data_IF_464508392191
#
_entry.id   IF_464508392191
#
_cell.length_a   1.000
_cell.length_b   1.000
_cell.length_c   1.000
_cell.angle_alpha   90.00
_cell.angle_beta   90.00
_cell.angle_gamma   90.00
#
_symmetry.space_group_name_H-M   'P 1'
#
loop_
_entity.id
_entity.type
_entity.pdbx_description
1 polymer ?
#
# COMPACT_ATOMS: atom_id res chain seq x y z
N UNK A 1 -14.70 -23.96 -5.18
CA UNK A 1 -13.21 -23.97 -4.39
C UNK A 1 -13.48 -25.66 -4.16
N UNK A 2 -13.05 -26.90 -5.11
CA UNK A 2 -12.31 -28.15 -5.13
C UNK A 2 -10.95 -28.27 -4.64
N UNK A 3 -10.55 -28.52 -3.26
CA UNK A 3 -9.31 -28.30 -3.09
C UNK A 3 -8.47 -29.46 -3.49
N UNK A 4 -9.32 -30.70 -4.67
CA UNK A 4 -8.39 -31.26 -5.25
C UNK A 4 -8.82 -31.43 -6.88
N UNK A 5 -9.28 -30.25 -7.26
CA UNK A 5 -9.56 -29.92 -8.49
C UNK A 5 -8.98 -28.38 -8.37
N UNK A 6 -7.79 -28.35 -8.08
CA UNK A 6 -7.05 -26.41 -8.17
C UNK A 6 -6.65 -26.42 -9.54
N UNK A 7 -7.11 -25.49 -9.93
CA UNK A 7 -6.65 -24.33 -11.06
C UNK A 7 -5.18 -24.82 -11.67
N UNK A 8 -4.87 -25.01 -12.37
CA UNK A 8 -3.30 -25.18 -12.95
C UNK A 8 -2.75 -23.48 -13.04
N UNK A 9 -1.55 -23.68 -12.82
CA UNK A 9 -0.50 -22.39 -13.23
C UNK A 9 0.38 -21.73 -11.87
N UNK A 10 1.22 -20.81 -12.24
CA UNK A 10 1.79 -20.37 -10.82
C UNK A 10 1.31 -19.70 -9.93
N UNK A 11 -0.21 -19.24 -9.49
CA UNK A 11 -0.59 -18.63 -8.80
C UNK A 11 -1.08 -19.57 -7.86
N UNK A 12 -1.24 -19.13 -6.24
CA UNK A 12 -1.43 -19.77 -5.24
C UNK A 12 -3.41 -20.24 -5.39
N UNK A 13 -3.91 -21.31 -4.93
CA UNK A 13 -5.54 -20.98 -5.04
C UNK A 13 -6.24 -20.58 -4.14
N UNK A 14 -5.99 -19.00 -4.18
CA UNK A 14 -6.14 -18.13 -2.98
C UNK A 14 -7.83 -18.37 -2.97
N UNK A 15 -8.60 -18.90 -3.09
CA UNK A 15 -10.06 -18.66 -3.86
C UNK A 15 -10.34 -19.73 -2.41
N UNK A 16 -9.44 -20.95 -1.91
CA UNK A 16 -9.58 -21.84 -1.20
C UNK A 16 -9.88 -21.08 0.43
N UNK A 17 -9.22 -19.90 0.71
CA UNK A 17 -9.28 -19.19 1.88
C UNK A 17 -11.11 -18.80 2.16
N UNK A 18 -11.61 -18.97 1.21
CA UNK A 18 -13.28 -18.80 1.43
C UNK A 18 -13.87 -20.10 1.82
N UNK A 19 -12.73 -21.13 1.55
CA UNK A 19 -13.84 -23.04 1.87
C UNK A 19 -13.46 -22.79 2.94
N UNK A 20 -12.07 -22.10 3.48
CA UNK A 20 -11.45 -22.81 5.03
C UNK A 20 -12.26 -21.73 5.88
N UNK A 21 -13.34 -20.82 5.68
CA UNK A 21 -13.66 -19.80 6.41
C UNK A 21 -15.17 -20.85 6.56
N UNK A 22 -15.80 -21.13 5.49
CA UNK A 22 -16.97 -21.93 5.76
C UNK A 22 -16.97 -22.99 6.23
N UNK A 23 -15.72 -24.16 6.31
CA UNK A 23 -15.41 -25.09 7.19
C UNK A 23 -15.55 -25.37 8.35
N UNK A 24 -14.92 -24.05 8.60
CA UNK A 24 -14.25 -23.86 10.12
C UNK A 24 -15.97 -23.18 10.94
N UNK A 25 -16.71 -22.48 9.93
CA UNK A 25 -18.06 -21.95 10.57
C UNK A 25 -19.00 -23.07 10.35
N UNK A 26 -19.23 -23.90 9.08
CA UNK A 26 -20.12 -25.21 9.24
C UNK A 26 -19.91 -26.22 10.03
N UNK A 27 -18.45 -26.90 10.38
CA UNK A 27 -18.50 -28.09 10.62
C UNK A 27 -17.95 -27.64 12.32
N UNK A 28 -17.74 -26.16 12.77
CA UNK A 28 -16.53 -26.00 13.93
C UNK A 28 -18.06 -24.90 14.80
N UNK A 29 -18.77 -24.38 13.72
CA UNK A 29 -19.37 -23.22 14.49
C UNK A 29 -18.60 -22.24 14.20
N UNK A 30 -17.21 -21.93 14.06
CA UNK A 30 -16.56 -20.87 14.25
C UNK A 30 -16.40 -19.83 13.28
N UNK A 31 -16.87 -18.27 13.63
CA UNK A 31 -17.20 -17.62 12.66
C UNK A 31 -15.82 -16.84 13.08
N UNK A 32 -15.63 -16.14 11.50
CA UNK A 32 -14.96 -14.81 11.72
C UNK A 32 -14.85 -13.52 12.77
N UNK A 33 -14.24 -13.59 13.76
CA UNK A 33 -14.42 -12.20 14.77
C UNK A 33 -15.02 -11.10 14.36
N UNK A 34 -15.08 -10.91 13.00
CA UNK A 34 -15.25 -9.42 12.39
C UNK A 34 -15.31 -9.60 10.99
N UNK A 35 -15.91 -8.61 10.02
CA UNK A 35 -16.36 -8.43 8.66
C UNK A 35 -15.66 -8.21 8.20
N UNK A 36 -15.00 -8.75 7.09
CA UNK A 36 -14.59 -8.13 5.40
C UNK A 36 -14.89 -7.08 4.36
N UNK A 37 -16.52 -7.36 4.91
CA UNK A 37 -16.98 -5.43 4.41
C UNK A 37 -16.33 -4.49 4.84
N UNK A 38 -16.14 -3.36 3.73
CA UNK A 38 -15.04 -2.59 4.21
C UNK A 38 -15.57 -1.79 5.40
N UNK A 39 -17.25 -1.12 4.98
CA UNK A 39 -17.94 -0.19 5.76
C UNK A 39 -17.64 -1.33 6.96
N UNK A 40 -18.39 -2.31 7.68
CA UNK A 40 -18.23 -2.90 8.69
C UNK A 40 -16.88 -3.07 9.44
N UNK A 41 -15.84 -3.66 9.23
CA UNK A 41 -14.64 -3.13 9.14
C UNK A 41 -14.67 -1.99 9.75
N UNK A 42 -14.36 -1.08 9.10
CA UNK A 42 -14.24 0.19 9.46
C UNK A 42 -15.04 0.32 11.05
N UNK A 43 -16.14 0.37 11.07
CA UNK A 43 -17.25 0.77 11.79
C UNK A 43 -17.14 -0.03 13.14
N UNK A 44 -16.46 -1.45 12.72
CA UNK A 44 -16.40 -2.20 13.87
C UNK A 44 -14.80 -1.80 14.94
N UNK A 45 -13.40 -1.75 13.51
CA UNK A 45 -12.44 -1.22 14.48
C UNK A 45 -12.73 -0.10 15.20
N UNK A 46 -13.50 1.13 14.59
CA UNK A 46 -13.91 2.25 15.51
C UNK A 46 -14.16 1.53 17.19
N UNK A 47 -14.74 0.90 17.39
CA UNK A 47 -14.95 -0.10 18.66
C UNK A 47 -13.64 -0.72 19.80
N UNK A 48 -12.54 -0.68 18.67
CA UNK A 48 -11.33 -1.55 19.53
C UNK A 48 -10.27 -0.24 19.51
N UNK A 49 -10.48 0.84 19.16
CA UNK A 49 -9.06 1.65 18.78
C UNK A 49 -9.62 3.21 19.66
N UNK A 50 -8.35 3.50 20.32
CA UNK A 50 -9.17 5.13 20.37
C UNK A 50 -9.90 6.05 20.22
N UNK A 51 -10.14 7.25 20.04
CA UNK A 51 -10.32 8.04 18.72
C UNK A 51 -9.35 8.48 18.54
N UNK A 52 -8.22 9.06 19.05
CA UNK A 52 -6.74 9.21 18.41
C UNK A 52 -6.04 8.33 17.34
N UNK A 53 -6.15 7.26 17.35
CA UNK A 53 -6.31 6.15 16.80
C UNK A 53 -6.77 5.84 15.62
N UNK A 54 -8.32 5.86 15.90
CA UNK A 54 -8.82 5.63 15.11
C UNK A 54 -9.22 6.58 13.66
N UNK A 55 -8.88 7.69 14.26
CA UNK A 55 -8.93 9.33 13.56
C UNK A 55 -7.63 9.66 12.96
N UNK A 56 -6.94 9.09 13.45
CA UNK A 56 -5.08 9.11 12.48
C UNK A 56 -5.37 8.45 11.57
N UNK A 57 -5.97 7.18 10.95
CA UNK A 57 -6.42 6.24 9.90
C UNK A 57 -7.22 6.69 9.42
N UNK A 58 -8.32 7.22 9.47
CA UNK A 58 -10.01 7.67 8.84
C UNK A 58 -9.81 9.07 8.83
N UNK A 59 -9.07 9.72 9.20
CA UNK A 59 -8.89 10.78 9.10
C UNK A 59 -8.43 11.75 7.13
N UNK A 60 -9.33 12.59 6.80
CA UNK A 60 -9.61 13.43 5.42
C UNK A 60 -9.30 14.62 5.39
N UNK A 61 -8.36 15.18 4.01
CA UNK A 61 -8.35 16.56 4.37
C UNK A 61 -9.71 17.23 3.69
N UNK A 62 -10.15 18.17 4.61
CA UNK A 62 -11.46 19.28 4.57
C UNK A 62 -12.37 18.17 4.55
N UNK A 63 -13.64 18.36 4.08
CA UNK A 63 -14.40 18.22 4.43
C UNK A 63 -14.68 16.51 3.98
N UNK A 64 -13.72 16.13 3.42
CA UNK A 64 -13.18 14.56 2.61
C UNK A 64 -13.91 14.45 1.42
N UNK A 65 -14.39 15.60 0.55
CA UNK A 65 -14.56 15.74 -0.65
C UNK A 65 -13.63 14.60 -1.42
N UNK A 66 -12.48 14.01 -1.59
CA UNK A 66 -11.70 13.38 -2.47
C UNK A 66 -11.55 12.12 -1.91
N UNK A 67 -11.75 11.79 -0.62
CA UNK A 67 -11.77 10.07 0.04
C UNK A 67 -12.87 10.03 -0.35
N UNK A 68 -14.30 10.36 -0.91
CA UNK A 68 -15.27 10.65 -1.65
C UNK A 68 -15.15 9.74 -3.09
N UNK A 69 -14.88 11.10 -3.40
CA UNK A 69 -14.19 10.89 -5.35
C UNK A 69 -13.47 9.42 -5.48
N UNK A 70 -12.38 9.29 -4.52
CA UNK A 70 -11.65 7.88 -5.11
C UNK A 70 -12.65 6.84 -5.13
N UNK A 71 -14.14 6.67 -4.30
CA UNK A 71 -14.52 5.36 -4.30
C UNK A 71 -15.51 5.78 -5.46
N UNK A 72 -16.23 6.62 -5.68
CA UNK A 72 -17.11 6.92 -6.67
C UNK A 72 -16.52 6.43 -8.04
N UNK A 73 -15.17 7.28 -8.51
CA UNK A 73 -14.86 6.97 -9.65
C UNK A 73 -14.95 5.09 -10.01
N UNK A 74 -14.61 4.42 -8.72
CA UNK A 74 -14.84 2.66 -9.21
C UNK A 74 -15.76 2.35 -9.71
N UNK A 75 -16.97 3.55 -9.48
CA UNK A 75 -18.10 3.00 -10.17
C UNK A 75 -18.42 3.04 -11.37
N UNK A 76 -18.03 4.34 -11.56
CA UNK A 76 -18.48 4.30 -13.15
C UNK A 76 -17.66 3.19 -13.69
N UNK A 77 -17.08 2.48 -13.40
CA UNK A 77 -16.26 1.72 -14.52
C UNK A 77 -17.20 -0.08 -13.95
N UNK A 78 -17.52 -0.52 -14.77
CA UNK A 78 -18.30 -2.09 -14.86
C UNK A 78 -17.65 -3.03 -15.61
N UNK A 79 -17.56 -4.00 -14.50
CA UNK A 79 -16.48 -5.64 -15.09
C UNK A 79 -17.83 -6.46 -16.33
N UNK A 80 -17.49 -6.41 -17.32
CA UNK A 80 -18.07 -7.20 -18.69
C UNK A 80 -17.47 -8.71 -18.16
N UNK A 81 -18.57 -9.63 -17.45
CA UNK A 81 -18.61 -10.98 -17.29
C UNK A 81 -17.97 -11.56 -18.70
N UNK A 82 -17.45 -12.88 -18.59
CA UNK A 82 -17.35 -13.81 -20.19
C UNK A 82 -17.86 -15.25 -19.49
N UNK A 83 -18.40 -15.97 -20.59
CA UNK A 83 -19.55 -17.05 -19.93
C UNK A 83 -18.47 -17.85 -21.07
N UNK A 84 -18.69 -18.92 -20.14
CA UNK A 84 -17.52 -20.82 -20.94
C UNK A 84 -16.46 -20.57 -21.39
N UNK A 85 -15.98 -19.14 -20.56
CA UNK A 85 -14.13 -19.66 -21.09
C UNK A 85 -13.78 -20.64 -19.67
N UNK A 86 -12.51 -21.71 -20.21
CA UNK A 86 -12.28 -21.79 -19.36
C UNK A 86 -10.94 -22.11 -18.29
N UNK A 87 -11.20 -21.15 -16.74
CA UNK A 87 -10.70 -20.86 -15.90
C UNK A 87 -9.93 -21.77 -15.13
N UNK A 88 -9.73 -22.65 -15.30
CA UNK A 88 -8.99 -23.90 -14.88
C UNK A 88 -7.64 -24.06 -14.57
N UNK A 89 -6.86 -22.67 -15.85
CA UNK A 89 -6.19 -21.89 -15.83
C UNK A 89 -6.11 -20.73 -15.18
N UNK A 90 -4.91 -20.29 -13.74
CA UNK A 90 -4.74 -19.27 -12.85
C UNK A 90 -3.52 -18.36 -13.15
N UNK A 91 -3.62 -17.01 -13.61
CA UNK A 91 -2.62 -16.61 -13.14
C UNK A 91 -2.87 -15.28 -12.78
N UNK A 92 -2.49 -15.07 -11.62
CA UNK A 92 -2.72 -13.46 -10.84
C UNK A 92 -0.52 -13.08 -10.56
N UNK A 93 0.16 -13.79 -11.38
CA UNK A 93 1.58 -13.24 -11.30
C UNK A 93 1.80 -12.17 -12.03
N UNK A 94 2.59 -11.46 -11.56
CA UNK A 94 3.10 -9.77 -12.36
C UNK A 94 4.58 -9.50 -11.93
N UNK A 95 5.49 -9.05 -12.96
CA UNK A 95 6.43 -8.55 -12.53
C UNK A 95 6.69 -7.05 -12.25
N UNK A 96 6.98 -6.44 -11.27
CA UNK A 96 7.06 -5.11 -11.01
C UNK A 96 8.43 -4.70 -10.38
N UNK A 97 9.00 -3.66 -10.80
CA UNK A 97 10.79 -3.31 -10.76
C UNK A 97 11.80 -4.57 -10.10
N UNK A 98 11.55 -5.68 -11.06
CA UNK A 98 12.60 -7.14 -11.41
C UNK A 98 11.98 -7.82 -10.33
N UNK A 99 10.78 -7.55 -9.44
CA UNK A 99 10.36 -8.90 -8.32
C UNK A 99 9.14 -9.73 -9.48
N UNK A 100 9.27 -11.02 -9.22
CA UNK A 100 7.92 -11.79 -10.00
C UNK A 100 7.19 -11.72 -8.33
N UNK A 101 5.72 -11.57 -8.52
CA UNK A 101 5.10 -11.06 -7.31
C UNK A 101 3.83 -12.15 -7.34
N UNK A 102 3.49 -13.02 -6.47
CA UNK A 102 2.17 -14.18 -6.35
C UNK A 102 0.64 -13.04 -7.14
N UNK A 103 0.85 -11.98 -6.94
CA UNK A 103 -0.53 -11.37 -7.07
C UNK A 103 -0.49 -9.85 -6.98
N UNK A 104 -0.85 -8.90 -7.62
CA UNK A 104 -0.70 -7.85 -7.70
C UNK A 104 -1.51 -6.67 -7.31
N UNK A 105 -1.24 -6.99 -5.66
CA UNK A 105 -1.10 -6.26 -4.38
C UNK A 105 -0.01 -5.93 -3.47
N UNK A 106 0.19 -4.74 -2.80
CA UNK A 106 1.21 -4.22 -2.26
C UNK A 106 0.29 -4.10 -0.68
N UNK A 107 1.40 -3.75 -0.02
CA UNK A 107 1.02 -2.93 1.60
C UNK A 107 1.24 -1.56 0.94
N UNK A 108 0.69 -0.33 1.22
CA UNK A 108 0.91 0.82 1.06
C UNK A 108 1.91 1.17 2.05
N UNK A 109 2.40 2.31 1.70
CA UNK A 109 3.14 2.98 2.83
C UNK A 109 2.11 3.84 4.04
N UNK A 110 2.40 3.05 5.25
CA UNK A 110 1.42 3.80 6.21
C UNK A 110 2.60 3.97 7.73
N UNK A 111 2.78 5.13 8.23
CA UNK A 111 2.96 5.15 9.35
C UNK A 111 2.48 5.58 10.56
N UNK A 112 3.37 5.05 11.69
CA UNK A 112 2.68 5.14 12.56
C UNK A 112 1.79 3.95 13.17
N UNK A 113 2.32 3.08 12.78
CA UNK A 113 1.51 2.04 13.17
C UNK A 113 1.23 1.56 14.21
N UNK A 114 1.95 1.90 15.10
CA UNK A 114 1.97 1.35 16.63
C UNK A 114 0.86 2.57 17.42
N UNK A 115 -0.04 3.13 16.87
CA UNK A 115 -0.81 3.46 17.16
C UNK A 115 -2.29 2.47 17.30
N UNK A 116 -2.59 1.46 16.20
CA UNK A 116 -3.24 0.66 16.28
C UNK A 116 -2.79 -0.91 16.96
N UNK A 117 -1.23 -0.90 17.19
CA UNK A 117 -0.73 -1.52 17.64
C UNK A 117 0.00 -1.70 17.93
N UNK A 118 0.53 -2.52 19.15
CA UNK A 118 2.07 -1.92 20.09
C UNK A 118 2.90 -2.79 19.31
N UNK A 119 3.25 -3.60 18.01
CA UNK A 119 3.94 -3.76 17.05
C UNK A 119 4.18 -3.41 16.21
N UNK A 120 3.08 -2.77 15.62
CA UNK A 120 3.17 -1.51 14.56
C UNK A 120 3.29 -2.04 13.22
N UNK A 121 4.47 -1.79 12.39
CA UNK A 121 4.64 -2.06 11.05
C UNK A 121 5.15 -3.43 11.13
N UNK A 122 5.87 -4.00 12.29
CA UNK A 122 6.29 -5.19 12.14
C UNK A 122 5.43 -6.48 11.74
N UNK A 123 4.01 -6.19 12.13
CA UNK A 123 2.76 -6.82 11.52
C UNK A 123 2.80 -7.28 10.16
N UNK A 124 2.40 -6.01 9.60
CA UNK A 124 2.54 -5.86 8.24
C UNK A 124 3.37 -6.70 7.12
N UNK A 125 4.60 -6.08 7.80
CA UNK A 125 5.88 -6.37 7.15
C UNK A 125 6.10 -7.85 7.30
N UNK A 126 5.57 -8.79 8.27
CA UNK A 126 5.60 -9.88 8.33
C UNK A 126 4.59 -10.86 7.51
N UNK A 127 3.30 -10.19 7.40
CA UNK A 127 1.93 -11.00 6.87
C UNK A 127 2.40 -10.75 5.13
N UNK A 128 3.22 -9.87 4.64
CA UNK A 128 3.50 -9.37 3.57
C UNK A 128 4.88 -10.41 3.23
N UNK A 129 5.89 -10.75 4.19
CA UNK A 129 6.78 -12.23 3.94
C UNK A 129 5.83 -13.16 3.68
N UNK A 130 5.06 -13.53 4.55
CA UNK A 130 4.54 -14.73 4.49
C UNK A 130 3.39 -15.21 3.32
N UNK A 131 3.08 -14.12 2.80
CA UNK A 131 2.25 -13.91 1.60
C UNK A 131 2.94 -13.40 0.11
N UNK A 132 4.50 -13.17 0.50
CA UNK A 132 5.34 -13.03 -0.94
C UNK A 132 4.86 -11.56 -1.39
N UNK A 133 4.03 -10.62 -0.76
CA UNK A 133 3.65 -10.02 -1.59
C UNK A 133 5.06 -8.45 -1.18
N UNK A 134 4.75 -7.56 -1.98
CA UNK A 134 5.73 -6.02 -1.46
C UNK A 134 5.15 -5.48 -0.32
N UNK A 135 6.20 -5.18 0.64
CA UNK A 135 5.73 -4.28 1.73
C UNK A 135 6.15 -3.11 1.72
N UNK A 136 5.53 -1.73 1.83
CA UNK A 136 6.42 -0.12 1.80
C UNK A 136 6.09 0.09 2.99
N UNK A 137 7.52 -0.02 3.86
CA UNK A 137 7.41 0.73 4.79
C UNK A 137 7.89 2.55 5.23
N UNK A 138 6.64 3.30 5.69
CA UNK A 138 7.30 4.97 5.55
C UNK A 138 8.64 5.13 6.17
N UNK A 139 8.92 6.45 5.92
CA UNK A 139 9.94 7.36 6.41
C UNK A 139 9.15 7.53 7.75
N UNK A 140 8.08 7.82 8.25
CA UNK A 140 7.49 8.17 9.28
C UNK A 140 6.31 6.90 9.79
N UNK A 141 7.62 5.57 9.97
CA UNK A 141 7.18 4.68 10.49
C UNK A 141 7.81 4.54 12.19
N UNK A 142 6.94 3.98 13.02
CA UNK A 142 6.89 3.93 14.55
C UNK A 142 7.64 2.55 15.04
N UNK A 143 8.64 1.50 13.64
CA UNK A 143 9.61 1.14 13.85
C UNK A 143 11.17 1.21 13.87
N UNK A 144 12.16 0.41 14.13
CA UNK A 144 12.91 0.66 12.94
C UNK A 144 13.60 0.02 11.72
N UNK A 145 14.27 0.80 10.65
CA UNK A 145 14.18 0.08 8.99
C UNK A 145 14.58 -1.23 9.09
N UNK A 146 15.42 -1.85 9.88
CA UNK A 146 15.97 -2.64 10.34
C UNK A 146 15.23 -4.22 11.24
N UNK A 147 14.16 -3.73 11.94
CA UNK A 147 13.18 -4.31 12.81
C UNK A 147 12.25 -4.83 11.43
N UNK A 148 11.71 -3.63 10.88
CA UNK A 148 10.57 -4.17 9.63
C UNK A 148 11.14 -4.98 8.70
N UNK A 149 12.42 -4.92 8.34
CA UNK A 149 13.44 -6.31 7.69
C UNK A 149 13.53 -7.25 8.03
N UNK A 150 13.38 -7.47 9.35
CA UNK A 150 13.71 -8.47 9.82
C UNK A 150 12.05 -9.75 10.33
N UNK A 151 11.39 -8.91 10.42
CA UNK A 151 10.57 -9.05 10.39
C UNK A 151 10.04 -9.31 9.21
N UNK A 152 9.61 -9.08 8.58
CA UNK A 152 9.73 -9.57 6.50
C UNK A 152 10.08 -10.76 6.58
N UNK A 153 11.61 -10.57 6.75
CA UNK A 153 12.27 -12.24 6.63
C UNK A 153 11.54 -13.34 7.48
N UNK A 154 11.27 -12.76 8.61
CA UNK A 154 10.65 -14.01 9.45
C UNK A 154 9.45 -14.51 8.87
N UNK A 155 8.43 -13.13 8.54
CA UNK A 155 7.73 -14.19 7.81
C UNK A 155 7.83 -15.21 6.41
N UNK A 156 8.80 -14.80 5.56
CA UNK A 156 9.39 -15.27 4.65
C UNK A 156 10.15 -16.66 4.87
N UNK A 157 10.36 -16.92 6.12
CA UNK A 157 11.34 -18.18 6.37
C UNK A 157 10.40 -18.97 6.14
N UNK A 158 9.27 -19.41 6.43
CA UNK A 158 8.25 -20.28 6.14
C UNK A 158 7.65 -20.58 4.63
N UNK A 159 8.37 -21.55 3.44
CA UNK A 159 7.74 -21.30 2.29
C UNK A 159 6.24 -21.74 2.22
N UNK A 160 5.81 -21.31 1.34
CA UNK A 160 4.10 -21.51 1.41
C UNK A 160 3.72 -21.49 -0.03
N UNK A 161 2.73 -21.81 -0.81
CA UNK A 161 2.13 -21.80 -1.79
C UNK A 161 2.68 -20.47 -2.54
N UNK A 162 2.40 -19.33 -1.71
CA UNK A 162 2.31 -17.84 -1.87
C UNK A 162 3.63 -17.88 -2.16
N UNK A 163 4.37 -17.33 -1.49
CA UNK A 163 5.67 -16.84 -1.49
C UNK A 163 6.48 -17.52 -1.99
N UNK A 164 6.21 -18.91 -2.50
CA UNK A 164 7.37 -19.35 -3.08
C UNK A 164 7.41 -18.85 -4.99
N UNK A 165 6.42 -18.03 -5.48
CA UNK A 165 6.18 -17.46 -6.35
C UNK A 165 7.34 -16.77 -6.33
N UNK A 166 7.77 -15.97 -5.21
CA UNK A 166 8.74 -14.81 -5.31
C UNK A 166 9.92 -14.78 -6.01
N UNK A 167 10.73 -14.21 -6.94
CA UNK A 167 11.96 -13.89 -7.74
C UNK A 167 12.06 -12.88 -7.75
N UNK A 168 13.25 -12.57 -7.83
CA UNK A 168 13.84 -11.32 -8.36
C UNK A 168 15.34 -11.51 -9.17
N UNK A 169 14.92 -10.45 -10.39
CA UNK A 169 15.83 -10.74 -11.76
C UNK A 169 16.41 -9.24 -12.43
N UNK A 170 16.29 -8.22 -11.31
CA UNK A 170 16.49 -7.00 -11.05
C UNK A 170 18.22 -6.49 -10.94
N UNK A 171 18.94 -5.67 -11.40
CA UNK A 171 20.33 -5.25 -11.25
C UNK A 171 20.74 -5.31 -9.78
N UNK A 172 21.72 -6.09 -10.13
CA UNK A 172 22.74 -6.51 -8.56
C UNK A 172 22.17 -7.73 -8.20
N UNK A 173 20.91 -8.25 -8.17
CA UNK A 173 20.65 -9.22 -7.36
C UNK A 173 19.67 -8.90 -6.22
N UNK A 174 18.67 -9.92 -5.38
CA UNK A 174 18.32 -9.41 -4.28
C UNK A 174 18.65 -9.89 -3.02
N UNK A 175 18.91 -9.13 -1.44
CA UNK A 175 19.28 -9.58 -0.58
C UNK A 175 18.08 -10.02 0.76
N UNK A 176 17.11 -9.69 -0.33
CA UNK A 176 15.55 -10.25 0.72
C UNK A 176 14.87 -10.97 0.76
N UNK A 177 14.50 -12.14 1.75
CA UNK A 177 13.48 -13.34 0.73
C UNK A 177 12.29 -12.86 0.84
N UNK A 178 12.00 -11.63 0.86
CA UNK A 178 10.39 -11.12 0.17
C UNK A 178 10.68 -9.54 -0.11
N UNK A 179 10.06 -9.03 -1.34
CA UNK A 179 9.83 -8.08 -2.01
C UNK A 179 9.36 -6.90 -0.51
N UNK A 180 10.28 -5.76 -0.32
CA UNK A 180 10.59 -5.08 -0.05
C UNK A 180 11.23 -2.97 -0.40
N UNK A 181 10.23 -1.99 -0.07
CA UNK A 181 9.67 -1.09 -0.88
C UNK A 181 10.24 -0.17 0.31
N UNK A 182 10.93 1.21 0.34
CA UNK A 182 11.32 2.41 1.00
C UNK A 182 10.78 2.99 0.43
N UNK A 183 10.27 3.61 1.55
CA UNK A 183 9.24 4.84 0.98
C UNK A 183 9.77 5.89 2.15
N UNK A 184 10.36 6.96 1.31
CA UNK A 184 11.23 8.40 1.40
C UNK A 184 10.40 9.62 1.35
N UNK A 185 10.00 9.71 2.77
CA UNK A 185 9.95 11.54 2.82
C UNK A 185 11.17 12.50 2.85
N UNK A 186 11.24 13.22 1.90
CA UNK A 186 12.63 13.66 1.75
C UNK A 186 12.83 15.15 2.99
N UNK A 187 14.02 14.88 3.60
CA UNK A 187 14.28 16.10 4.39
C UNK A 187 15.02 17.55 3.41
N UNK A 188 15.52 18.15 4.25
CA UNK A 188 16.86 19.38 3.43
C UNK A 188 18.06 18.95 3.76
N UNK A 189 18.08 18.34 4.71
CA UNK A 189 19.02 17.44 5.22
C UNK A 189 19.55 16.08 4.48
N UNK A 190 20.69 16.59 2.96
CA UNK A 190 21.19 15.63 2.50
C UNK A 190 21.85 14.25 3.05
N UNK A 191 22.57 15.00 4.63
CA UNK A 191 23.12 13.89 4.99
C UNK A 191 22.13 13.08 5.67
N UNK A 192 21.67 13.45 6.59
CA UNK A 192 20.14 12.61 7.01
C UNK A 192 19.42 11.66 6.05
N UNK A 193 19.08 12.25 5.32
CA UNK A 193 19.05 11.71 3.58
C UNK A 193 19.41 10.16 3.28
N UNK A 194 20.89 10.52 2.99
CA UNK A 194 21.59 9.84 2.75
C UNK A 194 21.90 8.35 3.62
N UNK A 195 22.02 8.40 5.37
CA UNK A 195 21.90 7.45 6.10
C UNK A 195 20.48 6.77 6.16
N UNK A 196 19.20 7.55 5.93
CA UNK A 196 18.12 6.22 5.49
C UNK A 196 18.14 5.39 4.20
N UNK A 197 18.65 5.91 3.49
CA UNK A 197 18.85 5.21 2.40
C UNK A 197 19.60 4.42 2.24
N UNK A 198 21.18 4.17 2.97
CA UNK A 198 21.67 3.27 3.02
C UNK A 198 21.41 2.33 4.30
N UNK A 199 20.31 2.65 5.55
CA UNK A 199 20.22 1.63 5.94
C UNK A 199 18.96 1.12 5.16
N UNK A 200 17.79 1.48 4.24
CA UNK A 200 17.38 0.71 3.91
C UNK A 200 17.43 -0.29 2.99
N UNK A 201 19.39 0.45 2.48
CA UNK A 201 19.75 -0.85 1.28
C UNK A 201 20.29 -2.03 1.72
N UNK A 202 21.02 -1.42 3.25
CA UNK A 202 21.37 -2.54 3.74
C UNK A 202 20.58 -3.63 4.46
N UNK A 203 19.13 -3.48 4.70
CA UNK A 203 18.45 -4.26 5.27
C UNK A 203 17.25 -4.67 4.23
N UNK A 204 17.91 -4.30 2.69
CA UNK A 204 17.10 -5.33 2.16
C UNK A 204 16.24 -4.59 1.16
N UNK A 205 15.86 -3.19 1.24
CA UNK A 205 14.48 -2.52 0.75
C UNK A 205 15.13 -2.33 -0.64
N UNK A 206 14.90 -2.91 -1.56
CA UNK A 206 15.05 -3.16 -3.24
C UNK A 206 14.29 -1.89 -4.08
N UNK A 207 13.49 -1.41 -3.77
CA UNK A 207 12.64 -0.34 -4.61
C UNK A 207 12.78 1.03 -3.48
N UNK A 208 12.99 2.14 -4.00
CA UNK A 208 13.25 3.56 -3.30
C UNK A 208 12.02 4.29 -4.05
N UNK A 209 10.91 4.69 -2.94
CA UNK A 209 10.02 5.29 -3.46
C UNK A 209 9.52 6.78 -2.64
N UNK A 210 9.54 7.69 -3.81
CA UNK A 210 9.42 9.46 -3.17
C UNK A 210 8.26 9.72 -2.86
N UNK A 211 7.64 9.86 -2.00
CA UNK A 211 5.98 10.47 -1.95
C UNK A 211 6.62 12.38 -2.00
N UNK A 212 5.94 12.27 -2.86
CA UNK A 212 5.94 13.87 -3.31
C UNK A 212 4.68 14.53 -3.18
N UNK A 213 3.47 14.24 -2.34
CA UNK A 213 2.03 14.72 -1.93
C UNK A 213 1.55 15.32 -0.78
N UNK A 214 2.77 15.67 -0.35
CA UNK A 214 3.27 15.14 1.70
C UNK A 214 3.83 16.23 2.29
N UNK A 215 4.70 17.66 1.42
CA UNK A 215 5.25 18.35 2.16
C UNK A 215 4.81 19.37 3.12
N UNK A 216 4.05 19.46 3.40
CA UNK A 216 3.04 20.10 5.00
C UNK A 216 1.63 18.85 4.99
N UNK A 217 1.57 19.03 6.13
CA UNK A 217 0.31 18.10 6.36
C UNK A 217 -1.03 18.93 5.80
N UNK A 218 -2.00 18.31 4.93
CA UNK A 218 -3.18 18.38 4.56
C UNK A 218 -4.31 18.82 5.57
N UNK A 219 -4.95 20.08 5.77
CA UNK A 219 -6.24 20.29 6.33
C UNK A 219 -6.82 19.30 7.30
N UNK A 220 -6.88 18.48 8.28
CA UNK A 220 -7.82 17.48 8.90
C UNK A 220 -8.22 18.06 9.73
N UNK A 221 -9.45 18.53 10.04
CA UNK A 221 -10.67 19.09 10.35
C UNK A 221 -10.52 18.05 11.92
N UNK A 222 -10.99 17.02 11.38
CA UNK A 222 -11.05 15.33 12.46
C UNK A 222 -9.59 15.63 13.72
N UNK A 223 -8.19 15.50 12.58
CA UNK A 223 -7.20 15.40 13.73
C UNK A 223 -7.31 16.83 14.83
N UNK A 224 -7.61 18.11 14.13
CA UNK A 224 -7.65 19.14 14.56
C UNK A 224 -8.18 19.36 16.16
N UNK A 225 -9.91 18.88 15.74
CA UNK A 225 -10.74 18.94 16.87
C UNK A 225 -10.34 18.33 17.68
N UNK A 226 -9.13 17.22 18.12
CA UNK A 226 -8.69 16.55 19.26
C UNK A 226 -7.29 16.66 19.55
N UNK A 227 -6.55 17.50 18.56
CA UNK A 227 -5.11 17.85 18.26
C UNK A 227 -4.30 16.28 18.32
N UNK A 228 -4.73 15.97 17.43
CA UNK A 228 -4.21 14.28 17.12
C UNK A 228 -3.42 14.08 15.99
N UNK A 229 -2.20 14.61 16.69
CA UNK A 229 -0.68 14.59 16.10
C UNK A 229 0.12 13.99 17.18
N UNK A 230 0.61 13.11 16.55
CA UNK A 230 1.21 11.80 17.57
C UNK A 230 2.73 12.49 17.38
N UNK A 231 3.52 12.89 16.18
CA UNK A 231 4.50 13.22 16.61
C UNK A 231 4.70 14.54 17.67
N UNK A 232 4.24 15.04 17.86
CA UNK A 232 3.99 16.56 19.01
C UNK A 232 3.86 16.08 20.41
N UNK A 233 3.55 14.04 20.41
CA UNK A 233 3.17 13.69 22.21
C UNK A 233 4.46 14.39 22.80
N UNK A 234 4.14 14.17 24.25
CA UNK A 234 5.39 14.07 24.46
C UNK A 234 6.72 13.21 24.43
N UNK A 235 7.68 13.33 24.73
CA UNK A 235 8.80 12.80 24.56
C UNK A 235 8.94 11.18 24.77
N UNK A 236 9.44 10.25 24.17
CA UNK A 236 9.04 8.60 24.77
C UNK A 236 7.42 8.34 24.54
N UNK A 237 6.67 8.46 23.85
CA UNK A 237 5.06 8.24 23.11
C UNK A 237 6.01 7.40 21.80
N UNK A 238 5.19 7.52 20.53
CA UNK A 238 5.79 6.90 19.45
C UNK A 238 5.60 8.09 18.53
N UNK A 239 6.51 7.72 17.32
CA UNK A 239 6.45 8.27 15.95
C UNK A 239 7.74 8.62 15.25
N UNK A 240 8.83 8.66 16.46
CA UNK A 240 10.21 9.08 16.27
C UNK A 240 11.06 8.17 15.70
N UNK A 241 10.51 6.92 16.46
CA UNK A 241 11.43 5.63 16.11
C UNK A 241 12.59 5.08 15.15
N UNK A 242 12.20 5.78 13.74
CA UNK A 242 12.96 5.72 12.56
C UNK A 242 14.10 6.75 12.87
N UNK A 243 14.09 7.88 13.14
CA UNK A 243 15.03 8.86 13.82
C UNK A 243 15.66 8.90 14.74
N UNK A 244 15.07 8.37 15.88
CA UNK A 244 15.70 7.76 17.16
C UNK A 244 17.11 6.24 17.04
N UNK A 245 16.60 6.28 15.94
CA UNK A 245 17.32 4.73 15.20
C UNK A 245 18.37 5.11 13.98
N UNK A 246 18.38 6.14 13.81
CA UNK A 246 19.37 6.75 12.70
C UNK A 246 20.06 7.51 13.50
N UNK A 247 21.71 6.87 12.94
CA UNK A 247 23.20 7.62 13.63
C UNK A 247 23.29 8.92 13.31
N UNK A 248 22.71 9.49 12.37
CA UNK A 248 23.15 10.85 11.70
C UNK A 248 22.48 11.78 12.55
N UNK A 249 20.49 11.65 12.04
CA UNK A 249 19.86 11.89 13.00
C UNK A 249 20.19 12.27 14.27
N UNK A 250 20.82 11.57 15.25
CA UNK A 250 20.70 11.26 16.67
C UNK A 250 21.67 11.93 16.85
N UNK A 251 23.09 12.10 16.13
CA UNK A 251 24.53 13.01 16.02
C UNK A 251 23.89 14.44 15.90
N UNK A 252 23.14 15.06 14.91
CA UNK A 252 22.63 16.14 14.77
C UNK A 252 21.22 16.86 15.80
N UNK A 253 20.58 16.06 16.17
CA UNK A 253 19.53 16.10 16.95
C UNK A 253 19.22 15.55 18.36
N UNK A 254 19.86 14.67 18.46
CA UNK A 254 19.60 13.70 19.38
C UNK A 254 18.97 14.35 20.92
N UNK A 255 19.76 15.85 21.26
CA UNK A 255 19.52 15.99 22.55
C UNK A 255 18.42 17.25 22.63
N UNK A 256 17.59 17.74 21.47
CA UNK A 256 16.44 18.09 20.70
C UNK A 256 15.55 16.67 21.11
N UNK A 257 16.04 15.96 20.14
CA UNK A 257 14.78 15.08 20.74
C UNK A 257 14.00 14.55 21.62
N UNK A 258 15.16 14.31 23.00
CA UNK A 258 14.91 14.88 24.23
C UNK A 258 13.74 15.26 24.96
N UNK A 259 14.01 16.89 24.13
CA UNK A 259 12.77 17.56 24.91
C UNK A 259 11.41 17.58 23.96
N UNK A 260 11.99 17.59 22.52
CA UNK A 260 10.75 17.67 21.78
C UNK A 260 10.36 16.35 20.72
N UNK A 261 9.41 15.55 20.82
CA UNK A 261 9.38 14.47 19.67
C UNK A 261 9.34 14.90 18.42
N UNK A 262 8.81 16.06 18.46
CA UNK A 262 8.72 16.54 17.16
C UNK A 262 9.69 16.92 16.37
N UNK A 263 11.12 17.00 17.17
CA UNK A 263 12.21 17.25 16.13
C UNK A 263 12.17 16.45 15.07
N UNK A 264 11.64 14.92 15.04
CA UNK A 264 11.67 13.99 14.49
C UNK A 264 11.49 14.58 12.94
N UNK A 265 10.04 14.98 12.60
CA UNK A 265 8.99 15.45 11.92
C UNK A 265 9.78 16.60 11.64
N UNK A 266 9.69 17.88 12.26
CA UNK A 266 10.19 18.97 11.20
C UNK A 266 10.98 19.08 11.05
N UNK A 267 12.35 18.28 11.05
CA UNK A 267 13.63 18.36 10.56
C UNK A 267 13.35 17.33 9.42
N UNK A 268 13.24 16.15 9.46
CA UNK A 268 13.63 15.38 8.63
C UNK A 268 12.49 14.54 7.80
N UNK A 269 11.04 14.96 7.89
CA UNK A 269 10.09 14.43 7.18
C UNK A 269 8.58 15.71 6.54
N UNK A 270 8.36 16.32 7.32
CA UNK A 270 7.32 17.11 6.92
C UNK A 270 8.12 18.60 7.71
N UNK A 271 8.69 18.94 6.59
CA UNK A 271 9.73 20.64 7.39
C UNK A 271 8.87 21.85 6.68
N UNK A 272 7.87 21.48 5.95
CA UNK A 272 6.91 22.52 4.90
C UNK A 272 7.47 23.09 3.79
N UNK A 273 8.26 22.54 3.92
CA UNK A 273 9.06 23.16 2.09
C UNK A 273 9.27 22.11 1.14
N UNK A 274 9.11 22.41 -0.14
CA UNK A 274 8.58 21.49 -1.38
C UNK A 274 10.20 21.31 -2.38
N UNK A 275 10.41 20.02 -2.56
CA UNK A 275 11.47 20.11 -3.15
C UNK A 275 10.94 20.03 -4.57
N UNK A 276 11.81 20.59 -5.60
CA UNK A 276 11.23 20.93 -6.70
C UNK A 276 11.57 19.49 -7.68
N UNK A 277 11.40 19.81 -9.20
CA UNK A 277 11.81 18.74 -9.76
C UNK A 277 13.91 18.51 -10.08
N UNK A 278 14.58 19.38 -10.30
CA UNK A 278 15.30 19.70 -10.18
C UNK A 278 16.69 18.96 -9.46
N UNK A 279 15.70 18.70 -7.79
CA UNK A 279 16.75 17.71 -7.11
C UNK A 279 16.40 16.44 -6.90
N UNK A 280 15.49 16.06 -7.96
CA UNK A 280 15.29 14.45 -8.43
C UNK A 280 15.93 13.91 -8.77
N UNK A 281 16.47 14.00 -9.77
CA UNK A 281 17.73 13.80 -10.44
C UNK A 281 19.10 13.67 -9.52
N UNK A 282 19.42 14.30 -8.64
CA UNK A 282 20.24 13.72 -7.28
C UNK A 282 20.02 13.11 -6.47
N UNK A 283 18.49 12.59 -6.14
CA UNK A 283 18.50 11.35 -5.19
C UNK A 283 18.21 10.40 -6.07
N UNK A 284 18.13 10.23 -7.22
CA UNK A 284 18.41 9.04 -7.94
C UNK A 284 19.54 8.78 -8.18
N UNK A 285 19.95 9.89 -8.32
CA UNK A 285 21.70 8.99 -8.72
C UNK A 285 22.17 8.76 -6.78
N UNK A 286 22.34 9.38 -5.92
CA UNK A 286 22.41 8.72 -5.01
C UNK A 286 21.84 7.44 -4.64
N UNK A 287 20.52 7.06 -4.85
CA UNK A 287 19.67 6.49 -4.34
C UNK A 287 20.61 4.80 -5.61
N UNK A 288 20.36 5.18 -6.83
CA UNK A 288 20.95 3.87 -7.67
C UNK A 288 22.98 3.82 -7.20
N UNK A 289 23.13 4.67 -6.80
CA UNK A 289 25.15 4.66 -6.14
C UNK A 289 24.93 3.88 -5.41
N UNK A 290 24.01 4.22 -4.41
CA UNK A 290 23.66 3.09 -2.64
C UNK A 290 23.51 1.84 -3.34
N UNK A 291 22.81 1.87 -3.77
CA UNK A 291 21.61 0.66 -3.55
C UNK A 291 22.46 -0.82 -5.69
N UNK A 292 23.51 0.11 -6.06
CA UNK A 292 23.77 -0.37 -7.08
C UNK A 292 22.70 -0.82 -8.34
N UNK A 293 22.09 0.42 -8.51
CA UNK A 293 21.29 0.44 -9.44
C UNK A 293 19.33 -0.07 -9.02
N UNK A 294 18.81 0.08 -8.26
CA UNK A 294 17.94 -0.67 -7.66
C UNK A 294 16.73 0.63 -8.36
N UNK A 295 15.55 -0.26 -8.76
CA UNK A 295 14.78 0.83 -9.10
C UNK A 295 14.17 2.05 -8.06
N UNK A 296 13.58 3.51 -8.66
CA UNK A 296 13.17 4.54 -7.87
C UNK A 296 11.83 4.44 -8.89
N UNK A 297 10.90 5.10 -7.45
CA UNK A 297 9.95 5.39 -8.12
C UNK A 297 9.61 7.14 -7.23
N UNK A 298 8.43 7.52 -8.01
CA UNK A 298 7.47 8.44 -7.36
C UNK A 298 6.55 8.78 -7.11
N UNK A 299 5.92 8.62 -6.05
CA UNK A 299 4.32 8.39 -5.30
C UNK A 299 3.78 9.98 -5.11
N UNK A 300 2.46 9.80 -5.45
CA UNK A 300 1.58 11.07 -5.41
C UNK A 300 0.99 11.79 -6.84
N UNK A 301 1.68 10.61 -8.25
CA UNK A 301 1.06 11.74 -9.64
C UNK A 301 -0.53 11.55 -9.53
N UNK A 302 -1.06 12.55 -10.05
CA UNK A 302 -2.69 13.05 -10.85
C UNK A 302 -2.96 13.24 -12.05
N UNK A 303 -1.55 13.61 -12.51
CA UNK A 303 -1.72 14.14 -14.05
C UNK A 303 -0.83 13.36 -15.06
N UNK A 304 -0.97 13.34 -16.11
CA UNK A 304 -0.26 13.16 -17.38
C UNK A 304 1.25 13.79 -17.30
N UNK A 305 1.28 15.24 -17.07
CA UNK A 305 2.04 16.01 -17.07
C UNK A 305 3.16 15.60 -16.33
N UNK A 306 2.87 15.73 -14.86
CA UNK A 306 4.15 14.66 -13.66
C UNK A 306 4.41 13.58 -14.04
N UNK A 307 3.57 12.45 -14.71
CA UNK A 307 4.06 11.59 -15.22
C UNK A 307 5.20 11.34 -16.46
N UNK A 308 5.19 12.38 -17.04
CA UNK A 308 6.15 12.47 -18.23
C UNK A 308 6.93 12.93 -17.52
N UNK A 309 6.73 14.08 -16.98
CA UNK A 309 8.07 14.61 -16.00
C UNK A 309 8.79 13.59 -15.38
N UNK A 310 7.83 12.84 -14.06
CA UNK A 310 8.27 11.90 -13.60
C UNK A 310 9.62 10.45 -14.64
N UNK A 311 8.64 10.40 -16.21
CA UNK A 311 9.72 9.66 -16.84
C UNK A 311 10.88 10.09 -17.39
N UNK A 312 10.66 11.75 -17.55
CA UNK A 312 11.99 12.34 -18.30
C UNK A 312 12.91 12.59 -17.32
N UNK A 313 13.06 12.59 -16.35
CA UNK A 313 14.01 12.91 -14.96
C UNK A 313 14.81 11.33 -14.41
N UNK A 314 13.92 10.73 -15.15
CA UNK A 314 14.71 8.70 -15.55
C UNK A 314 13.85 7.83 -13.83
N UNK A 315 13.05 7.96 -13.88
CA UNK A 315 12.08 6.97 -12.64
C UNK A 315 11.79 5.75 -13.27
N UNK A 316 12.03 4.82 -13.08
CA UNK A 316 10.91 3.38 -13.57
C UNK A 316 10.08 3.07 -12.98
N UNK A 317 9.49 4.27 -12.44
CA UNK A 317 7.99 3.83 -12.05
C UNK A 317 7.06 5.11 -11.10
N UNK A 318 5.96 5.25 -10.93
CA UNK A 318 4.95 6.21 -10.74
C UNK A 318 4.08 5.55 -9.74
N UNK A 319 3.49 5.97 -8.45
CA UNK A 319 2.56 5.99 -7.66
C UNK A 319 1.18 6.55 -8.25
N UNK A 320 0.15 6.38 -8.93
CA UNK A 320 -1.11 7.01 -8.98
C UNK A 320 -1.92 7.14 -7.76
N UNK A 321 -2.08 8.20 -6.86
CA UNK A 321 -2.21 8.43 -5.64
C UNK A 321 -2.81 9.64 -5.17
N UNK A 322 -3.99 10.06 -4.08
CA UNK A 322 -4.13 11.29 -4.13
C UNK A 322 -3.89 11.04 -2.18
N UNK A 323 -2.96 10.56 -1.81
CA UNK A 323 -2.70 10.11 -0.31
C UNK A 323 -4.14 9.67 0.07
N UNK A 324 -4.74 8.68 -0.03
CA UNK A 324 -6.43 8.80 -0.08
C UNK A 324 -7.23 9.59 0.27
N UNK A 325 -7.18 10.70 -0.47
CA UNK A 325 -7.93 12.07 0.45
C UNK A 325 -7.13 12.69 1.14
N UNK A 326 -5.95 12.56 1.67
CA UNK A 326 -5.64 12.86 3.04
C UNK A 326 -5.07 14.09 3.43
N UNK A 327 -5.17 14.93 1.62
CA UNK A 327 -3.99 15.83 1.55
C UNK A 327 -4.73 17.29 0.56
N UNK A 328 -5.15 17.12 -0.18
CA UNK A 328 -5.75 18.14 -0.79
C UNK A 328 -7.10 17.62 -1.05
N UNK A 329 -8.27 18.16 -0.40
CA UNK A 329 -9.61 18.10 -0.43
C UNK A 329 -10.01 19.29 -1.88
N UNK A 330 -10.95 18.74 -2.13
CA UNK A 330 -11.30 19.44 -3.48
C UNK A 330 -10.90 18.65 -4.82
N UNK A 331 -9.90 17.53 -4.69
CA UNK A 331 -9.20 17.21 -5.79
C UNK A 331 -9.88 16.06 -6.90
N UNK A 332 -9.40 15.83 -7.64
CA UNK A 332 -9.80 14.46 -8.98
C UNK A 332 -9.46 13.58 -7.98
N UNK A 333 -10.61 12.31 -8.22
CA UNK A 333 -10.36 10.70 -7.97
C UNK A 333 -8.93 10.37 -8.34
N UNK A 334 -8.48 9.28 -7.83
CA UNK A 334 -7.39 8.95 -8.27
C UNK A 334 -7.68 7.67 -9.65
N UNK A 335 -8.37 7.10 -9.39
CA UNK A 335 -8.73 6.67 -10.55
C UNK A 335 -9.19 7.42 -11.93
N UNK A 336 -9.77 8.47 -11.71
CA UNK A 336 -10.45 9.01 -12.77
C UNK A 336 -9.02 9.78 -13.64
N UNK A 337 -7.91 9.66 -13.16
CA UNK A 337 -6.37 10.25 -14.10
C UNK A 337 -6.15 9.09 -14.35
N UNK A 338 -5.94 8.07 -13.41
CA UNK A 338 -5.05 6.61 -14.08
C UNK A 338 -4.99 6.23 -15.59
N UNK A 339 -6.46 6.17 -16.31
CA UNK A 339 -6.67 6.09 -17.61
C UNK A 339 -5.60 6.87 -18.47
N UNK A 340 -5.75 8.63 -18.18
CA UNK A 340 -4.75 9.44 -19.27
C UNK A 340 -3.70 9.28 -18.88
N UNK A 341 -2.88 9.15 -17.40
CA UNK A 341 -1.61 8.70 -17.21
C UNK A 341 -0.95 7.83 -17.68
N UNK A 342 -1.58 6.35 -18.31
CA UNK A 342 -1.88 5.27 -18.55
C UNK A 342 -1.27 5.81 -19.68
N UNK A 343 -1.89 6.27 -20.77
CA UNK A 343 -2.00 6.82 -22.23
C UNK A 343 -0.60 8.07 -22.39
N UNK A 344 -0.49 8.53 -21.46
CA UNK A 344 0.63 9.21 -21.56
C UNK A 344 2.29 8.82 -21.54
N UNK A 345 2.14 7.45 -20.59
CA UNK A 345 3.47 7.20 -20.56
C UNK A 345 4.01 5.62 -21.41
N UNK A 346 2.23 5.08 -21.45
CA UNK A 346 2.46 3.63 -21.74
C UNK A 346 3.12 2.63 -21.57
N UNK A 347 4.39 1.81 -21.95
CA UNK A 347 4.68 0.35 -21.39
C UNK A 347 6.07 1.32 -20.87
N UNK A 348 6.29 2.70 -21.12
CA UNK A 348 8.03 3.01 -20.48
C UNK A 348 8.49 3.06 -19.08
N UNK A 349 6.99 2.87 -18.13
CA UNK A 349 7.26 2.69 -17.02
C UNK A 349 6.22 1.54 -16.10
N UNK A 350 6.64 1.23 -14.89
CA UNK A 350 5.62 0.67 -13.73
C UNK A 350 4.70 1.36 -13.18
N UNK A 351 3.24 1.44 -13.33
CA UNK A 351 2.30 2.47 -12.91
C UNK A 351 2.08 1.28 -11.38
N UNK A 352 1.69 2.18 -10.41
CA UNK A 352 1.15 1.47 -9.73
C UNK A 352 -0.19 2.17 -9.13
N UNK A 353 -1.49 1.89 -8.33
CA UNK A 353 -2.46 2.23 -8.21
C UNK A 353 -2.53 2.11 -6.62
N UNK A 354 -3.06 3.71 -5.86
CA UNK A 354 -3.61 3.70 -4.62
C UNK A 354 -4.91 4.32 -4.83
N UNK A 355 -5.30 4.80 -3.51
CA UNK A 355 -6.38 5.32 -3.01
C UNK A 355 -8.30 4.86 -3.51
N UNK A 356 -8.51 4.11 -2.51
CA UNK A 356 -9.59 3.91 -2.58
C UNK A 356 -10.11 2.44 -3.04
N UNK A 357 -8.91 1.72 -3.03
CA UNK A 357 -9.23 -0.01 -3.06
C UNK A 357 -10.02 -0.78 -1.85
N UNK A 358 -10.93 -1.58 -2.07
CA UNK A 358 -11.83 -1.36 -1.00
C UNK A 358 -12.05 -3.84 -1.01
N UNK A 359 -11.68 -4.21 -2.48
CA UNK A 359 -12.10 -5.24 -2.77
C UNK A 359 -11.89 -5.77 -4.02
N UNK A 360 -11.82 -7.05 -4.47
CA UNK A 360 -11.39 -7.54 -5.51
C UNK A 360 -11.70 -7.04 -6.91
N UNK A 361 -12.82 -6.38 -6.86
CA UNK A 361 -13.11 -6.33 -7.98
C UNK A 361 -12.86 -4.44 -8.36
N UNK A 362 -12.46 -3.54 -7.34
CA UNK A 362 -11.54 -2.37 -7.13
C UNK A 362 -10.27 -2.81 -8.00
N UNK A 363 -9.57 -3.75 -7.08
CA UNK A 363 -8.49 -4.49 -7.78
C UNK A 363 -8.31 -4.44 -9.32
N UNK A 364 -9.49 -5.35 -9.77
CA UNK A 364 -9.92 -5.43 -11.15
C UNK A 364 -9.82 -4.73 -12.08
N UNK A 365 -10.94 -3.73 -11.71
CA UNK A 365 -11.09 -2.63 -12.32
C UNK A 365 -9.51 -1.24 -12.32
N UNK A 366 -8.75 -1.27 -11.57
CA UNK A 366 -7.91 -0.60 -11.63
C UNK A 366 -6.64 -1.48 -12.76
N UNK A 367 -6.33 -2.20 -12.73
CA UNK A 367 -5.77 -3.93 -13.26
C UNK A 367 -6.08 -3.22 -14.48
N UNK A 368 -7.84 -3.15 -15.17
CA UNK A 368 -8.40 -3.15 -16.13
C UNK A 368 -7.72 -1.65 -16.95
N UNK A 369 -7.86 -0.93 -16.27
CA UNK A 369 -7.42 0.55 -16.47
C UNK A 369 -6.25 1.20 -16.65
N UNK A 370 -5.35 0.10 -16.19
CA UNK A 370 -4.03 0.26 -16.70
C UNK A 370 -2.77 0.09 -15.63
N UNK A 371 -3.07 -0.16 -14.46
CA UNK A 371 -2.38 -0.21 -13.34
C UNK A 371 -1.46 -1.29 -13.03
N UNK A 372 -0.29 -1.85 -12.84
CA UNK A 372 0.36 -3.13 -13.32
C UNK A 372 0.62 -3.42 -11.37
N UNK A 373 0.23 -3.35 -10.56
CA UNK A 373 -0.19 -3.28 -9.32
C UNK A 373 -1.20 -2.71 -8.49
N UNK A 374 -2.00 -2.74 -7.24
CA UNK A 374 -2.39 -1.87 -6.68
C UNK A 374 -1.66 -1.76 -5.08
N UNK A 375 -1.64 -0.90 -4.39
CA UNK A 375 -0.81 -0.62 -3.15
C UNK A 375 -2.29 -0.41 -2.29
N UNK A 376 -2.63 -1.34 -1.13
CA UNK A 376 -3.72 -1.44 0.51
C UNK A 376 -3.27 -0.72 1.28
N UNK A 377 -3.65 0.43 1.72
CA UNK A 377 -4.14 0.82 3.34
C UNK A 377 -4.30 0.47 4.01
N UNK A 378 -5.88 1.42 4.30
CA UNK A 378 -6.58 1.57 5.43
C UNK A 378 -7.06 -0.06 5.68
N UNK A 379 -7.27 -1.02 4.75
CA UNK A 379 -7.73 -2.24 5.36
C UNK A 379 -7.13 -3.05 5.96
N UNK A 380 -5.78 -3.15 5.58
CA UNK A 380 -4.55 -3.95 6.69
C UNK A 380 -4.62 -3.48 8.09
N UNK A 381 -4.71 -1.81 8.40
CA UNK A 381 -4.59 -1.20 9.55
C UNK A 381 -6.04 -2.04 10.34
N UNK A 382 -6.98 -1.94 10.10
CA UNK A 382 -7.99 -1.81 10.54
C UNK A 382 -8.08 -3.64 10.95
N UNK A 383 -7.31 -4.35 9.87
CA UNK A 383 -7.62 -5.74 10.36
C UNK A 383 -6.32 -5.90 11.39
N UNK A 384 -5.38 -5.38 11.03
CA UNK A 384 -4.41 -5.41 12.62
C UNK A 384 -5.18 -5.22 13.63
N UNK A 385 -5.41 -3.96 13.49
CA UNK A 385 -6.47 -3.35 15.03
C UNK A 385 -7.46 -3.77 15.55
N UNK A 386 -8.11 -4.95 14.76
CA UNK A 386 -8.65 -6.24 15.54
C UNK A 386 -7.84 -7.10 16.26
N UNK A 387 -7.20 -7.26 15.52
CA UNK A 387 -6.53 -8.86 15.90
C UNK A 387 -5.03 -9.34 15.60
N UNK A 388 -4.29 -8.19 15.39
CA UNK A 388 -2.81 -8.24 15.20
C UNK A 388 -2.46 -8.64 13.84
N UNK A 389 -1.04 -9.54 13.90
CA UNK A 389 -1.11 -10.91 12.95
C UNK A 389 -2.50 -11.42 12.21
N UNK A 390 -3.24 -11.67 12.81
CA UNK A 390 -4.39 -12.67 12.45
C UNK A 390 -5.40 -11.95 11.95
N UNK A 391 -5.72 -10.61 12.01
CA UNK A 391 -6.71 -10.11 11.55
C UNK A 391 -6.03 -9.10 10.15
N UNK A 392 -4.94 -8.95 10.42
CA UNK A 392 -4.39 -8.35 9.46
C UNK A 392 -4.06 -9.53 8.25
N UNK A 393 -3.83 -10.67 8.60
CA UNK A 393 -3.52 -12.01 7.73
C UNK A 393 -5.35 -12.28 7.01
N UNK A 394 -5.92 -12.16 7.78
CA UNK A 394 -7.76 -12.20 7.53
C UNK A 394 -7.69 -11.14 5.96
N UNK A 395 -7.23 -9.83 6.41
CA UNK A 395 -8.40 -8.92 5.58
C UNK A 395 -7.51 -9.19 3.83
N UNK A 396 -6.18 -9.40 3.98
CA UNK A 396 -5.03 -9.70 3.30
C UNK A 396 -5.42 -11.03 2.54
N UNK A 397 -5.56 -12.12 2.83
CA UNK A 397 -6.34 -13.28 2.16
C UNK A 397 -7.62 -13.35 1.85
N UNK A 398 -8.41 -12.38 2.34
CA UNK A 398 -9.61 -12.11 2.07
C UNK A 398 -9.53 -11.57 0.26
N UNK A 399 -8.71 -10.27 0.79
CA UNK A 399 -9.06 -9.12 -0.79
C UNK A 399 -8.57 -10.31 -1.80
N UNK A 400 -7.20 -11.29 -1.63
CA UNK A 400 -6.41 -11.98 -2.58
C UNK A 400 -7.75 -13.27 -3.18
N UNK A 401 -8.58 -13.80 -2.34
CA UNK A 401 -9.57 -14.24 -2.66
C UNK A 401 -10.64 -13.95 -3.27
N UNK A 402 -10.80 -12.79 -2.72
CA UNK A 402 -11.89 -12.00 -3.20
C UNK A 402 -11.72 -11.40 -5.38
N UNK A 403 -10.24 -10.94 -5.23
CA UNK A 403 -9.87 -11.26 -6.91
C UNK A 403 -9.94 -12.23 -7.54
N UNK A 404 -9.32 -13.16 -6.54
CA UNK A 404 -8.85 -15.17 -7.77
C UNK A 404 -10.87 -15.34 -7.63
N UNK A 405 -11.66 -15.20 -6.77
CA UNK A 405 -12.88 -15.73 -6.80
C UNK A 405 -13.20 -14.74 -8.11
N UNK A 406 -13.05 -13.60 -8.02
CA UNK A 406 -14.14 -12.60 -9.37
C UNK A 406 -13.55 -12.91 -10.16
N UNK A 407 -12.01 -13.06 -10.66
CA UNK A 407 -11.53 -13.55 -11.79
C UNK A 407 -11.79 -15.07 -12.45
N UNK A 408 -11.99 -15.33 -12.01
CA UNK A 408 -12.93 -17.10 -11.69
C UNK A 408 -13.96 -16.97 -12.39
N UNK A 409 -15.24 -16.42 -11.66
CA UNK A 409 -16.54 -16.24 -12.34
C UNK A 409 -16.86 -15.54 -13.38
N UNK A 410 -15.95 -14.40 -12.97
CA UNK A 410 -15.67 -13.36 -14.48
C UNK A 410 -15.15 -13.86 -15.86
N UNK A 411 -14.60 -14.94 -15.82
CA UNK A 411 -14.10 -15.48 -16.83
C UNK A 411 -12.74 -14.84 -17.21
N UNK A 412 -12.06 -14.45 -16.62
CA UNK A 412 -10.30 -14.23 -16.84
C UNK A 412 -9.24 -14.83 -15.82
N UNK A 413 -9.05 -15.87 -16.55
CA UNK A 413 -7.93 -16.81 -16.54
C UNK A 413 -6.66 -16.37 -16.12
N UNK A 414 -6.17 -15.23 -16.81
CA UNK A 414 -4.96 -14.44 -16.58
C UNK A 414 -4.92 -13.30 -16.51
N UNK A 415 -3.92 -12.42 -15.63
CA UNK A 415 -3.93 -10.88 -15.28
C UNK A 415 -3.57 -10.55 -16.88
N UNK A 416 -2.95 -10.63 -17.78
CA UNK A 416 -2.79 -10.39 -19.06
C UNK A 416 -4.37 -9.67 -19.81
N UNK A 417 -5.23 -10.63 -19.53
CA UNK A 417 -6.64 -10.25 -20.24
C UNK A 417 -7.21 -9.56 -19.53
N UNK A 418 -6.90 -8.66 -18.23
CA UNK A 418 -7.47 -7.93 -17.58
C UNK A 418 -7.17 -6.77 -18.01
N UNK A 419 -7.99 -6.05 -18.97
CA UNK A 419 -7.40 -4.83 -19.58
C UNK A 419 -8.88 -4.00 -20.22
N UNK A 420 -8.82 -3.02 -20.72
CA UNK A 420 -10.05 -1.74 -20.62
C UNK A 420 -11.11 -2.27 -21.78
N UNK A 421 -10.97 -3.61 -22.35
CA UNK A 421 -12.37 -4.36 -23.06
C UNK A 421 -13.01 -5.31 -22.14
N UNK A 422 -11.89 -5.44 -20.76
CA UNK A 422 -13.12 -6.05 -19.40
C UNK A 422 -13.98 -5.24 -18.89
N UNK A 423 -14.02 -4.44 -19.29
CA UNK A 423 -14.58 -2.95 -18.85
C UNK A 423 -15.85 -2.39 -19.76
N UNK A 424 -16.66 -1.97 -19.18
CA UNK A 424 -17.72 -0.67 -19.57
C UNK A 424 -18.02 0.44 -18.81
N UNK A 425 -17.66 1.41 -19.43
CA UNK A 425 -17.70 3.01 -18.94
C UNK A 425 -18.84 3.46 -18.41
N UNK A 426 -19.30 3.77 -17.28
CA UNK A 426 -20.93 4.39 -16.88
C UNK A 426 -20.52 5.96 -16.34
N UNK A 427 -20.36 7.07 -16.93
CA UNK A 427 -20.24 8.22 -16.12
C UNK A 427 -21.53 8.28 -15.04
N UNK A 428 -22.30 8.22 -15.35
CA UNK A 428 -23.49 7.99 -14.26
C UNK A 428 -23.52 6.69 -13.19
N UNK A 429 -22.68 6.46 -13.18
CA UNK A 429 -22.06 4.92 -12.39
C UNK A 429 -21.54 6.07 -10.92
N UNK A 430 -22.69 5.73 -9.89
CA UNK A 430 -22.35 6.26 -8.49
C UNK A 430 -22.57 4.74 -7.42
N UNK A 431 -22.24 4.76 -6.17
CA UNK A 431 -22.09 3.90 -5.05
C UNK A 431 -23.72 3.67 -4.81
N UNK A 432 -23.60 2.43 -4.27
CA UNK A 432 -25.02 2.18 -3.65
C UNK A 432 -25.05 2.91 -2.29
N UNK A 433 -26.49 3.68 -1.70
CA UNK A 433 -26.76 4.56 -0.95
C UNK A 433 -26.16 3.50 0.85
N UNK A 434 -25.91 4.42 1.57
CA UNK A 434 -25.67 3.74 2.62
C UNK A 434 -26.85 2.99 3.44
N UNK A 435 -26.75 1.65 3.78
CA UNK A 435 -27.49 0.29 3.94
C UNK A 435 -29.22 -0.16 3.04
N UNK A 436 -27.96 0.54 1.33
CA UNK A 436 -29.07 -0.67 0.82
C UNK A 436 -28.15 -1.81 -0.09
N UNK A 437 -27.31 -2.36 1.13
CA UNK A 437 -26.92 -3.48 0.75
C UNK A 437 -26.19 -4.52 1.37
N UNK A 438 -26.25 -5.87 1.47
CA UNK A 438 -26.09 -6.47 1.88
C UNK A 438 -25.01 -6.17 3.47
N UNK A 439 -25.68 -6.19 4.70
CA UNK A 439 -24.65 -6.46 5.82
C UNK A 439 -24.94 -7.12 6.86
N UNK A 440 -23.84 -8.11 7.63
CA UNK A 440 -24.13 -9.02 8.40
C UNK A 440 -25.03 -8.52 10.04
#
# INVERSE_FOLDING_TARGET
MDPYNKPKGPSPSYSLYQREVFREGGEHGKLPSFSVHPEELAESTKKKLSDRAYFYANSNAGLGWTDRANREAFYKWRIIPRMLVDTNTRDLTTNIFGHRIPAPILFAPIGINKLYGPQGELIPAKIAGELGLPYCLSTAGSQPIEDVAAANDLGASVKNESNSVHSYDGPNGGNANSPRFFQLYMGHDDEITISLLERAWKSGFDVLMLTVDTWQLGWRPTDINIANYVFYYPPGTVGSEIGASDPVFMRKHGEELKGDSGKWIDSSVWHGKAHTWDKIPWLIKEWKKISGGRPFLIKGIQSAEDALQALEVGCEGIVVTNHAGRQVDGAVGSLEVLPEIVEAVGDKMTILFDSGIRTGADIFKALAVGAHAVMVGRLYVWGMAHEGEAGCRHVMKSLLADLDILMTVAGYPVLRDVNRKALKYNPHGVPPPKGDHARL
#
